data_IF_528131430115
#
_entry.id   IF_528131430115
#
_cell.length_a   1.000
_cell.length_b   1.000
_cell.length_c   1.000
_cell.angle_alpha   90.00
_cell.angle_beta   90.00
_cell.angle_gamma   90.00
#
_symmetry.space_group_name_H-M   'P 1'
#
loop_
_entity.id
_entity.type
_entity.pdbx_description
1 polymer ?
#
# COMPACT_ATOMS: atom_id res chain seq x y z
N UNK A 1 -87.07 7.31 3.76
CA UNK A 1 -85.92 6.57 5.07
C UNK A 1 -84.98 6.57 3.68
N UNK A 2 -83.83 7.09 3.31
CA UNK A 2 -83.06 6.48 2.15
C UNK A 2 -81.22 5.92 3.26
N UNK A 3 -81.05 4.48 2.94
CA UNK A 3 -79.97 3.65 3.73
C UNK A 3 -78.53 4.05 2.67
N UNK A 4 -77.82 4.82 3.08
CA UNK A 4 -76.42 5.00 2.13
C UNK A 4 -75.20 4.14 2.81
N UNK A 5 -75.44 2.73 2.09
CA UNK A 5 -74.24 1.92 2.24
C UNK A 5 -72.57 3.14 2.07
N UNK A 6 -71.88 2.59 2.95
CA UNK A 6 -70.79 3.20 2.69
C UNK A 6 -69.80 1.63 1.95
N UNK A 7 -69.28 2.07 1.04
CA UNK A 7 -68.38 1.23 0.42
C UNK A 7 -66.98 1.02 0.53
N UNK A 8 -66.54 0.29 1.58
CA UNK A 8 -64.88 0.31 2.06
C UNK A 8 -64.01 -0.15 0.93
N UNK A 9 -62.98 0.79 0.58
CA UNK A 9 -62.12 0.52 -0.20
C UNK A 9 -60.68 -0.12 0.58
N UNK A 10 -60.41 -1.54 0.57
CA UNK A 10 -59.18 -2.32 1.24
C UNK A 10 -58.04 -2.08 0.17
N UNK A 11 -57.40 -0.81 0.39
CA UNK A 11 -56.05 -1.12 -0.62
C UNK A 11 -55.12 -2.10 -0.03
N UNK A 12 -54.88 -3.09 -0.69
CA UNK A 12 -54.25 -4.06 -0.53
C UNK A 12 -52.53 -3.37 -1.08
N UNK A 13 -51.53 -3.12 -0.34
CA UNK A 13 -50.61 -2.92 -0.31
C UNK A 13 -49.83 -4.20 -0.39
N UNK A 14 -49.26 -3.93 -1.66
CA UNK A 14 -48.11 -4.84 -2.00
C UNK A 14 -46.57 -4.64 -1.57
N UNK A 15 -46.27 -4.90 -0.35
CA UNK A 15 -44.63 -4.61 -0.06
C UNK A 15 -44.00 -5.38 -0.91
N UNK A 16 -43.50 -4.78 -1.89
CA UNK A 16 -41.94 -5.41 -2.87
C UNK A 16 -41.01 -5.71 -1.99
N UNK A 17 -40.51 -6.76 -1.20
CA UNK A 17 -38.96 -7.15 -1.00
C UNK A 17 -38.45 -6.76 -1.39
N UNK A 18 -37.85 -6.10 -1.70
CA UNK A 18 -36.46 -6.08 -2.68
C UNK A 18 -35.54 -6.77 -1.74
N UNK A 19 -35.31 -8.47 -2.41
CA UNK A 19 -34.18 -8.86 -1.54
C UNK A 19 -32.42 -8.18 -2.57
N UNK A 20 -32.50 -7.42 -1.94
CA UNK A 20 -31.07 -7.06 -2.55
C UNK A 20 -29.96 -8.43 -1.85
N UNK A 21 -29.47 -9.30 -3.01
CA UNK A 21 -28.76 -10.10 -2.68
C UNK A 21 -27.31 -9.08 -2.09
N UNK A 22 -26.80 -9.00 -1.35
CA UNK A 22 -25.46 -8.79 -0.99
C UNK A 22 -24.64 -10.34 -1.35
N UNK A 23 -24.09 -10.19 -2.65
CA UNK A 23 -23.39 -11.03 -2.98
C UNK A 23 -21.84 -10.73 -1.90
N UNK A 24 -21.35 -11.75 -1.21
CA UNK A 24 -20.40 -11.77 -0.19
C UNK A 24 -19.24 -11.71 -0.98
N UNK A 25 -18.62 -10.36 -0.91
CA UNK A 25 -17.64 -10.11 -1.38
C UNK A 25 -16.92 -8.53 -2.07
N UNK A 26 -17.89 -7.76 -2.14
CA UNK A 26 -17.66 -6.50 -2.41
C UNK A 26 -17.55 -5.89 -0.83
N UNK A 27 -17.65 -5.52 0.01
CA UNK A 27 -17.88 -4.52 1.13
C UNK A 27 -16.46 -5.00 1.70
N UNK A 28 -15.88 -3.05 2.01
CA UNK A 28 -14.46 -3.35 2.11
C UNK A 28 -14.28 -3.69 3.56
N UNK A 29 -12.78 -4.93 3.95
CA UNK A 29 -13.06 -5.74 5.24
C UNK A 29 -12.92 -4.16 6.43
N UNK A 30 -12.94 -4.36 7.48
CA UNK A 30 -13.28 -3.38 8.45
C UNK A 30 -11.72 -3.04 9.16
N UNK A 31 -11.46 -2.14 9.50
CA UNK A 31 -9.80 -1.91 9.63
C UNK A 31 -9.66 -0.54 11.05
N UNK A 32 -8.60 -1.30 11.98
CA UNK A 32 -8.93 -0.41 12.72
C UNK A 32 -7.14 0.22 12.75
N UNK A 33 -7.16 1.77 13.24
CA UNK A 33 -5.64 2.34 12.65
C UNK A 33 -5.29 2.17 14.40
N UNK A 34 -4.12 1.49 14.45
CA UNK A 34 -3.22 1.75 16.08
C UNK A 34 -2.34 2.23 15.84
N UNK A 35 -1.90 3.53 16.53
CA UNK A 35 -0.67 4.44 16.20
C UNK A 35 -0.74 4.84 17.99
N UNK A 36 0.90 4.78 18.05
CA UNK A 36 1.81 5.27 19.17
C UNK A 36 2.98 5.91 19.27
N UNK A 37 3.69 6.91 20.04
CA UNK A 37 4.51 7.22 19.68
C UNK A 37 5.34 7.35 20.88
N UNK A 38 6.61 7.11 21.19
CA UNK A 38 7.25 7.03 22.49
C UNK A 38 8.49 7.28 22.49
N UNK A 39 9.36 8.26 23.27
CA UNK A 39 10.39 8.62 23.57
C UNK A 39 11.20 8.04 24.77
N UNK A 40 12.59 8.05 24.64
CA UNK A 40 13.58 7.15 25.14
C UNK A 40 13.32 8.09 26.99
N UNK A 41 13.06 7.03 28.05
CA UNK A 41 12.68 7.03 29.14
C UNK A 41 14.15 8.20 29.69
N UNK A 42 13.38 8.60 30.65
CA UNK A 42 14.77 9.98 31.65
C UNK A 42 15.14 10.54 30.32
N UNK A 43 15.03 11.08 28.89
CA UNK A 43 15.64 12.22 28.64
C UNK A 43 14.11 13.15 28.33
N UNK A 44 14.83 14.57 28.44
CA UNK A 44 14.14 15.59 28.17
C UNK A 44 14.44 16.38 27.29
N UNK A 45 13.42 17.66 26.48
CA UNK A 45 13.47 17.85 25.27
C UNK A 45 13.20 17.73 24.17
N UNK A 46 13.77 18.29 22.77
CA UNK A 46 13.00 18.41 21.45
C UNK A 46 13.92 17.35 20.86
N UNK A 47 15.27 17.01 21.02
CA UNK A 47 16.25 16.21 20.86
C UNK A 47 16.14 14.54 21.07
N UNK A 48 15.06 14.24 22.28
CA UNK A 48 14.81 12.84 22.77
C UNK A 48 14.83 11.96 21.67
N UNK A 49 15.54 10.67 21.31
CA UNK A 49 14.89 9.43 20.61
C UNK A 49 13.58 9.27 20.51
N UNK A 50 13.19 9.00 19.42
CA UNK A 50 11.78 9.52 18.80
C UNK A 50 11.63 7.83 18.47
N UNK A 51 10.41 7.09 19.04
CA UNK A 51 9.71 5.74 17.69
C UNK A 51 8.30 6.46 17.57
N UNK A 52 7.88 6.06 16.32
CA UNK A 52 6.55 6.64 15.98
C UNK A 52 5.95 5.60 15.14
N UNK A 53 4.89 4.56 15.59
CA UNK A 53 4.72 3.59 14.49
C UNK A 53 2.91 3.75 14.57
N UNK A 54 2.46 3.73 13.39
CA UNK A 54 0.62 4.15 12.87
C UNK A 54 0.64 2.82 11.70
N UNK A 55 0.27 1.80 12.48
CA UNK A 55 -0.34 0.71 11.84
C UNK A 55 -1.70 0.22 11.33
N UNK A 56 -1.91 -1.08 11.46
CA UNK A 56 -3.10 -1.19 10.98
C UNK A 56 -3.41 -2.56 11.30
N UNK A 57 -5.15 -2.92 12.09
CA UNK A 57 -5.72 -3.98 12.70
C UNK A 57 -6.71 -4.87 11.77
N UNK A 58 -7.18 -5.71 10.87
CA UNK A 58 -8.39 -6.49 10.53
C UNK A 58 -8.62 -7.22 11.42
N UNK A 59 -9.75 -7.00 12.25
CA UNK A 59 -9.99 -7.23 13.35
C UNK A 59 -10.15 -9.33 12.41
N UNK A 60 -10.56 -9.73 11.41
CA UNK A 60 -10.83 -10.95 11.08
C UNK A 60 -10.04 -11.53 10.07
N UNK A 61 -8.54 -11.20 10.31
CA UNK A 61 -7.51 -11.39 9.08
C UNK A 61 -5.95 -10.95 9.52
N UNK A 62 -5.91 -12.20 10.81
CA UNK A 62 -5.03 -12.53 11.24
C UNK A 62 -3.50 -12.80 10.23
N UNK A 63 -3.58 -13.54 9.56
CA UNK A 63 -2.69 -13.33 8.71
C UNK A 63 -1.99 -12.10 7.80
N UNK A 64 -3.26 -11.49 7.39
CA UNK A 64 -2.82 -9.58 7.11
C UNK A 64 -2.33 -9.01 8.12
N UNK A 65 -2.30 -9.37 9.31
CA UNK A 65 -1.84 -8.39 10.13
C UNK A 65 -0.52 -8.99 10.49
N UNK A 66 0.11 -10.22 10.54
CA UNK A 66 1.28 -10.45 10.26
C UNK A 66 1.93 -10.59 9.55
N UNK A 67 1.43 -10.14 8.64
CA UNK A 67 1.96 -9.79 7.09
C UNK A 67 2.38 -8.12 6.95
N UNK A 68 1.77 -7.21 7.37
CA UNK A 68 2.05 -5.87 8.14
C UNK A 68 2.51 -5.81 8.71
N UNK A 69 3.15 -6.18 10.09
CA UNK A 69 3.86 -6.29 11.16
C UNK A 69 5.13 -6.59 10.48
N UNK A 70 5.28 -7.56 9.87
CA UNK A 70 6.75 -8.35 9.19
C UNK A 70 7.54 -7.29 7.84
N UNK A 71 6.29 -6.75 7.19
CA UNK A 71 6.53 -5.97 6.25
C UNK A 71 6.69 -4.41 7.13
N UNK A 72 6.53 -4.31 7.99
CA UNK A 72 7.28 -3.02 8.60
C UNK A 72 8.54 -3.29 9.29
N UNK A 73 8.40 -4.31 10.27
CA UNK A 73 9.78 -5.07 10.60
C UNK A 73 10.81 -4.91 9.41
N UNK A 74 10.61 -5.60 8.09
CA UNK A 74 11.15 -5.68 7.18
C UNK A 74 12.28 -3.95 6.75
N UNK A 75 11.07 -2.85 6.84
CA UNK A 75 11.52 -1.83 6.80
C UNK A 75 12.47 -1.21 7.40
N UNK A 76 12.98 -1.83 8.47
CA UNK A 76 13.60 -1.13 10.20
C UNK A 76 15.26 -1.78 9.53
N UNK A 77 15.92 -2.52 8.55
CA UNK A 77 16.28 -3.35 8.12
C UNK A 77 17.39 -2.54 7.20
N UNK A 78 18.58 -2.39 7.02
CA UNK A 78 19.40 -1.79 6.01
C UNK A 78 19.68 -3.27 5.12
N UNK A 79 19.63 -4.36 5.69
CA UNK A 79 20.30 -5.42 4.58
C UNK A 79 19.11 -7.23 5.21
N UNK A 80 19.04 -7.27 3.75
CA UNK A 80 17.50 -8.32 3.48
C UNK A 80 18.15 -9.65 5.08
N UNK A 81 19.37 -9.81 4.81
CA UNK A 81 19.99 -10.97 5.76
C UNK A 81 20.22 -10.80 7.25
N UNK A 82 19.35 -9.62 7.64
CA UNK A 82 19.87 -8.97 9.31
C UNK A 82 18.64 -10.15 9.90
N UNK A 83 18.63 -10.41 10.80
CA UNK A 83 17.35 -10.35 11.72
C UNK A 83 16.66 -9.29 12.57
N UNK A 84 15.23 -9.98 12.06
CA UNK A 84 13.96 -8.74 12.42
C UNK A 84 13.96 -8.78 13.52
N UNK A 85 13.71 -8.37 14.52
CA UNK A 85 12.90 -7.86 15.64
C UNK A 85 11.75 -9.04 15.80
N UNK A 86 11.41 -9.54 16.91
CA UNK A 86 10.17 -10.29 17.25
C UNK A 86 8.99 -9.59 16.91
N UNK A 87 8.71 -8.23 17.34
CA UNK A 87 7.55 -7.80 17.15
C UNK A 87 7.95 -5.82 16.99
N UNK A 88 7.04 -4.99 16.74
CA UNK A 88 6.95 -3.80 16.67
C UNK A 88 7.42 -2.96 18.14
N UNK A 89 6.72 -3.69 19.14
CA UNK A 89 7.41 -3.39 20.43
C UNK A 89 8.84 -4.11 20.96
N UNK A 90 9.21 -4.87 20.72
CA UNK A 90 10.63 -4.80 20.61
C UNK A 90 11.63 -4.36 19.70
N UNK A 91 11.34 -3.92 18.70
CA UNK A 91 12.15 -3.08 18.15
C UNK A 91 11.93 -1.54 18.62
N UNK A 92 10.71 -1.25 19.10
CA UNK A 92 10.83 0.41 19.82
C UNK A 92 11.69 0.39 20.84
N UNK A 93 11.65 -0.84 21.82
CA UNK A 93 12.46 -1.03 22.67
C UNK A 93 14.36 -0.85 23.02
N UNK A 94 14.53 -1.56 21.20
CA UNK A 94 15.47 -1.76 21.11
C UNK A 94 16.13 -0.60 20.95
N UNK A 95 15.37 0.44 20.06
CA UNK A 95 15.99 1.36 19.03
C UNK A 95 15.87 2.43 20.05
N UNK A 96 14.98 2.56 21.30
CA UNK A 96 14.87 3.36 22.24
C UNK A 96 15.77 3.51 23.20
N UNK A 97 16.66 2.37 23.34
CA UNK A 97 17.56 1.67 24.30
C UNK A 97 19.06 1.97 23.88
N UNK A 98 19.19 2.30 22.50
CA UNK A 98 20.22 2.07 21.75
C UNK A 98 20.38 4.07 20.88
N UNK A 99 19.17 4.26 21.32
CA UNK A 99 19.53 5.79 20.19
C UNK A 99 19.99 6.67 20.97
N UNK A 100 20.57 7.42 19.91
CA UNK A 100 21.59 8.69 20.16
C UNK A 100 20.60 10.28 19.89
N UNK A 101 20.90 10.76 21.18
CA UNK A 101 20.25 12.71 20.33
C UNK A 101 20.08 12.94 19.33
N UNK A 102 18.71 13.24 19.12
CA UNK A 102 18.45 13.20 17.51
C UNK A 102 18.22 12.42 16.72
N UNK A 103 18.11 11.31 17.01
CA UNK A 103 17.49 9.55 16.18
C UNK A 103 15.97 9.41 16.36
N UNK A 104 15.55 9.45 15.26
CA UNK A 104 14.09 9.10 14.93
C UNK A 104 13.77 8.21 14.24
N UNK A 105 12.60 7.29 13.90
CA UNK A 105 12.11 6.47 13.18
C UNK A 105 10.37 6.27 13.64
N UNK A 106 10.13 6.38 12.14
CA UNK A 106 8.60 6.52 11.70
C UNK A 106 8.24 5.16 10.83
N UNK A 107 7.58 4.62 11.40
CA UNK A 107 7.04 3.19 10.35
C UNK A 107 5.45 3.49 10.62
N UNK A 108 5.09 3.72 9.22
CA UNK A 108 3.42 3.41 8.81
C UNK A 108 2.75 2.11 7.91
N UNK A 109 1.69 2.05 8.07
CA UNK A 109 1.10 1.02 7.19
C UNK A 109 -0.22 1.70 6.73
N UNK A 110 -0.78 2.02 6.12
CA UNK A 110 -2.23 2.32 5.53
C UNK A 110 -3.15 1.76 4.35
N UNK A 111 -3.93 1.35 4.51
CA UNK A 111 -4.95 1.30 3.40
C UNK A 111 -5.07 1.75 2.33
N UNK A 112 -4.20 1.50 1.10
CA UNK A 112 -4.15 2.30 0.08
C UNK A 112 -5.84 2.23 -0.24
N UNK A 113 -6.26 0.95 -1.15
CA UNK A 113 -7.20 1.06 -1.34
C UNK A 113 -7.99 -0.65 -1.33
N UNK A 114 -9.27 -0.62 -1.17
CA UNK A 114 -10.02 -1.93 -1.17
C UNK A 114 -10.71 -2.00 -2.22
N UNK A 115 -10.56 -2.87 -3.27
CA UNK A 115 -11.28 -3.35 -4.06
C UNK A 115 -11.24 -4.65 -4.84
N UNK A 116 -12.45 -5.32 -5.73
CA UNK A 116 -12.90 -6.71 -5.85
C UNK A 116 -12.66 -7.78 -4.50
N UNK A 117 -11.49 -8.68 -4.78
CA UNK A 117 -11.01 -9.50 -4.04
C UNK A 117 -9.94 -8.80 -3.06
N UNK A 118 -9.04 -7.57 -3.57
CA UNK A 118 -7.86 -7.10 -3.08
C UNK A 118 -8.20 -6.09 -1.87
N UNK A 119 -6.47 -5.84 -1.00
CA UNK A 119 -6.54 -5.33 -0.26
C UNK A 119 -5.04 -5.03 -0.44
N UNK A 120 -4.75 -3.58 -1.05
CA UNK A 120 -3.86 -2.65 -0.95
C UNK A 120 -3.13 -1.89 0.58
N UNK A 121 -2.39 -2.34 0.93
CA UNK A 121 -1.34 -1.59 1.99
C UNK A 121 -0.16 -0.69 1.31
N UNK A 122 -0.04 -0.05 2.11
CA UNK A 122 1.33 1.50 1.20
C UNK A 122 1.76 1.41 2.60
N UNK A 123 2.94 0.88 2.57
CA UNK A 123 4.43 1.48 3.41
C UNK A 123 4.68 2.34 3.53
N UNK A 124 5.14 3.06 4.67
CA UNK A 124 5.94 4.09 4.72
C UNK A 124 7.15 4.18 6.27
N UNK A 125 8.42 4.37 5.53
CA UNK A 125 9.71 4.31 7.00
C UNK A 125 9.82 5.62 6.97
N UNK A 126 10.59 5.84 8.21
CA UNK A 126 11.88 7.13 7.81
C UNK A 126 12.43 6.73 9.40
N UNK A 127 14.22 6.72 8.72
CA UNK A 127 14.65 6.40 9.68
C UNK A 127 15.65 7.62 9.93
N UNK A 128 16.21 8.73 10.91
CA UNK A 128 17.18 9.63 11.17
C UNK A 128 18.01 9.25 12.28
N UNK A 129 19.03 8.99 11.78
CA UNK A 129 20.39 8.90 13.20
C UNK A 129 21.48 9.85 12.80
N UNK A 130 20.84 11.11 12.62
CA UNK A 130 21.58 12.33 12.23
C UNK A 130 22.35 12.42 11.20
N UNK A 131 22.99 13.42 10.67
CA UNK A 131 23.28 14.07 9.45
C UNK A 131 23.04 15.03 8.27
N UNK A 132 23.03 14.83 7.10
CA UNK A 132 22.22 15.79 5.97
C UNK A 132 20.23 15.57 5.92
N UNK A 133 20.14 14.59 6.17
CA UNK A 133 18.61 14.00 6.41
C UNK A 133 18.32 12.30 6.85
N UNK A 134 17.43 12.64 6.97
CA UNK A 134 17.22 10.97 7.43
C UNK A 134 16.62 9.75 6.12
N UNK A 135 16.14 8.33 5.94
CA UNK A 135 16.08 7.65 4.84
C UNK A 135 14.75 7.08 5.01
N UNK A 136 14.19 7.71 4.03
CA UNK A 136 12.74 7.39 4.10
C UNK A 136 12.35 5.68 2.81
N UNK A 137 11.79 4.66 3.24
CA UNK A 137 11.38 3.87 2.68
C UNK A 137 9.82 4.31 2.18
N UNK A 138 9.50 3.25 1.22
CA UNK A 138 7.92 2.75 0.82
C UNK A 138 7.80 1.50 0.09
N UNK A 139 6.71 0.99 0.61
CA UNK A 139 6.54 -0.13 0.10
C UNK A 139 4.88 -0.84 -0.13
N UNK A 140 4.42 -1.99 -0.61
CA UNK A 140 2.87 -2.29 -0.70
C UNK A 140 2.64 -3.74 -0.43
N UNK A 141 1.87 -4.10 -0.23
CA UNK A 141 1.12 -5.59 -0.34
C UNK A 141 -0.13 -5.30 -0.55
N UNK A 142 -0.38 -6.28 -2.08
CA UNK A 142 -1.67 -6.75 -2.54
C UNK A 142 -2.19 -8.01 -1.80
N UNK A 143 -3.05 -7.89 -1.42
CA UNK A 143 -3.16 -9.08 -0.30
C UNK A 143 -5.23 -9.33 -1.23
N UNK A 144 -4.40 -10.80 -1.68
CA UNK A 144 -5.56 -11.53 -1.73
C UNK A 144 -6.67 -12.15 -0.93
N UNK A 145 -7.95 -11.55 -0.54
CA UNK A 145 -8.90 -11.70 0.56
C UNK A 145 -9.28 -13.61 0.28
N UNK A 146 -9.41 -13.79 -1.28
CA UNK A 146 -9.90 -14.87 -1.50
C UNK A 146 -8.55 -16.11 -1.59
N UNK A 147 -7.61 -15.55 -1.66
CA UNK A 147 -6.57 -16.74 -1.34
C UNK A 147 -5.98 -16.43 0.17
N UNK A 148 -6.20 -15.45 0.78
CA UNK A 148 -5.63 -15.17 1.92
C UNK A 148 -4.32 -14.84 2.12
N UNK A 149 -3.41 -14.02 0.99
CA UNK A 149 -2.08 -14.07 0.97
C UNK A 149 -1.87 -12.54 0.07
N UNK A 150 -0.57 -12.54 0.54
CA UNK A 150 0.34 -11.61 -0.20
C UNK A 150 0.25 -11.89 -1.61
N UNK A 151 0.21 -11.42 -2.61
CA UNK A 151 0.51 -11.11 -3.99
C UNK A 151 2.06 -10.92 -4.61
N UNK A 152 2.98 -11.91 -4.70
CA UNK A 152 4.14 -11.72 -5.38
C UNK A 152 3.72 -10.91 -6.91
N UNK A 153 4.67 -10.41 -7.69
CA UNK A 153 4.40 -10.22 -9.11
C UNK A 153 4.04 -11.30 -9.92
N UNK A 154 4.62 -12.38 -10.03
CA UNK A 154 4.64 -13.86 -10.63
C UNK A 154 2.95 -13.67 -10.04
N UNK A 155 2.82 -13.94 -9.20
CA UNK A 155 1.12 -14.14 -8.91
C UNK A 155 0.10 -13.62 -9.29
N UNK A 156 0.45 -12.24 -10.06
CA UNK A 156 -0.14 -11.25 -10.41
C UNK A 156 -0.50 -11.96 -12.34
N UNK A 157 0.96 -12.48 -12.99
CA UNK A 157 1.03 -11.93 -13.87
C UNK A 157 0.98 -13.36 -14.89
N UNK A 158 0.46 -13.43 -16.61
CA UNK A 158 -0.13 -14.92 -16.77
C UNK A 158 1.84 -15.64 -16.89
N UNK A 159 1.84 -16.63 -16.87
CA UNK A 159 2.95 -17.55 -17.49
C UNK A 159 3.85 -16.56 -18.25
N UNK A 160 5.18 -16.58 -18.12
CA UNK A 160 5.73 -15.71 -19.39
C UNK A 160 5.61 -14.29 -19.44
N UNK A 161 5.58 -13.15 -19.09
CA UNK A 161 4.89 -12.27 -18.95
C UNK A 161 5.75 -10.99 -18.33
N UNK A 162 6.54 -11.65 -17.31
CA UNK A 162 7.10 -11.05 -16.43
C UNK A 162 8.18 -9.70 -17.59
N UNK A 163 8.59 -10.38 -18.63
CA UNK A 163 9.78 -9.56 -19.53
C UNK A 163 8.72 -8.13 -20.01
N UNK A 164 7.59 -8.70 -20.69
CA UNK A 164 6.43 -7.71 -21.27
C UNK A 164 6.23 -6.43 -20.23
N UNK A 165 5.52 -6.96 -18.93
CA UNK A 165 5.23 -6.55 -17.81
C UNK A 165 6.68 -5.65 -17.45
N UNK A 166 7.88 -5.39 -17.88
CA UNK A 166 9.00 -4.73 -17.62
C UNK A 166 9.23 -3.47 -18.58
N UNK A 167 8.79 -4.47 -19.81
CA UNK A 167 8.83 -2.86 -20.67
C UNK A 167 8.14 -2.40 -21.09
N UNK A 168 6.49 -2.53 -20.31
CA UNK A 168 5.87 -1.53 -20.26
C UNK A 168 6.37 -0.36 -18.97
N UNK A 169 6.89 -0.81 -17.71
CA UNK A 169 7.56 -0.10 -17.09
C UNK A 169 8.43 0.77 -17.45
N UNK A 170 9.19 0.13 -18.32
CA UNK A 170 10.48 1.09 -19.01
C UNK A 170 9.72 2.46 -19.96
N UNK A 171 8.64 2.13 -20.57
CA UNK A 171 7.72 3.13 -21.36
C UNK A 171 7.44 3.76 -20.17
N UNK A 172 6.82 2.88 -18.53
CA UNK A 172 5.87 4.13 -17.74
C UNK A 172 6.90 5.38 -17.34
N UNK A 173 8.31 4.88 -17.18
CA UNK A 173 9.26 5.62 -17.30
C UNK A 173 9.74 6.94 -18.07
N UNK A 174 9.75 6.30 -19.22
CA UNK A 174 10.14 7.17 -20.46
C UNK A 174 8.87 8.27 -20.07
N UNK A 175 7.53 7.58 -19.81
CA UNK A 175 6.54 9.07 -20.02
C UNK A 175 6.60 10.01 -18.69
N UNK A 176 7.08 9.49 -17.74
CA UNK A 176 7.60 10.06 -16.17
C UNK A 176 8.86 11.19 -16.51
N UNK A 177 9.96 10.95 -17.21
CA UNK A 177 11.01 11.41 -17.43
C UNK A 177 10.75 12.37 -18.33
N UNK A 178 10.05 12.60 -19.19
CA UNK A 178 8.93 13.42 -20.45
C UNK A 178 8.30 14.55 -19.11
N UNK A 179 7.49 13.88 -18.57
CA UNK A 179 6.59 15.11 -17.88
C UNK A 179 7.05 15.38 -16.94
N UNK A 180 8.86 15.47 -16.44
CA UNK A 180 9.08 15.72 -15.49
C UNK A 180 10.68 16.95 -16.47
N UNK A 181 10.29 16.41 -17.53
CA UNK A 181 11.11 17.65 -18.27
C UNK A 181 12.92 16.90 -17.88
N UNK A 182 12.63 15.75 -18.31
CA UNK A 182 14.15 15.11 -17.88
C UNK A 182 14.46 14.17 -19.34
N UNK A 183 13.84 14.13 -20.09
CA UNK A 183 13.81 12.83 -21.40
C UNK A 183 14.56 13.75 -22.27
N UNK A 184 15.49 14.50 -21.90
CA UNK A 184 16.36 15.08 -22.82
C UNK A 184 17.90 15.77 -21.73
N UNK A 185 17.77 15.31 -21.38
CA UNK A 185 19.34 15.34 -19.80
C UNK A 185 19.89 14.27 -20.13
N UNK A 186 20.78 13.61 -20.93
CA UNK A 186 21.38 12.80 -21.12
C UNK A 186 22.49 12.49 -19.74
N UNK A 187 22.65 12.87 -18.75
CA UNK A 187 23.43 12.82 -17.46
C UNK A 187 22.62 12.21 -16.65
N UNK A 188 21.11 13.01 -16.30
CA UNK A 188 20.01 12.48 -15.77
C UNK A 188 19.82 11.46 -16.13
N UNK A 189 19.58 10.90 -17.04
CA UNK A 189 19.49 9.68 -17.74
C UNK A 189 20.58 8.43 -17.67
N UNK A 190 21.47 8.70 -17.55
CA UNK A 190 23.05 7.93 -17.05
C UNK A 190 23.03 7.83 -15.56
N UNK A 191 22.52 8.77 -14.84
CA UNK A 191 22.85 8.97 -13.43
C UNK A 191 21.42 8.35 -12.74
N UNK A 192 20.74 7.80 -13.45
CA UNK A 192 19.48 7.53 -12.84
C UNK A 192 18.56 6.79 -14.08
N UNK A 193 19.46 5.47 -14.19
CA UNK A 193 19.05 4.65 -15.29
C UNK A 193 17.31 3.62 -14.84
N UNK A 194 16.43 3.58 -15.12
CA UNK A 194 15.22 2.68 -15.36
C UNK A 194 15.76 1.09 -14.35
N UNK A 195 15.38 1.21 -13.66
CA UNK A 195 15.51 -0.10 -12.58
C UNK A 195 14.10 -0.57 -12.18
N UNK A 196 13.82 -1.94 -11.84
CA UNK A 196 13.18 -2.85 -11.95
C UNK A 196 12.76 -2.97 -10.17
N UNK A 197 11.55 -2.60 -9.45
CA UNK A 197 11.14 -2.48 -8.12
C UNK A 197 10.14 -3.58 -7.94
N UNK A 198 10.66 -4.19 -6.32
CA UNK A 198 9.08 -5.21 -5.83
C UNK A 198 8.25 -3.88 -5.24
N UNK A 199 8.10 -3.04 -5.25
CA UNK A 199 7.09 -2.00 -5.17
C UNK A 199 5.87 -1.83 -6.17
N UNK A 200 5.29 -2.91 -6.15
CA UNK A 200 4.12 -2.57 -7.31
C UNK A 200 2.65 -2.86 -6.57
N UNK A 201 1.44 -2.22 -6.92
CA UNK A 201 0.11 -2.28 -6.67
C UNK A 201 -0.61 -2.14 -7.49
N UNK A 202 -1.15 -3.03 -7.22
CA UNK A 202 -2.68 -2.95 -7.89
C UNK A 202 -4.19 -2.37 -8.04
N UNK A 203 -3.78 -0.75 -7.73
CA UNK A 203 -4.57 -0.15 -7.98
C UNK A 203 -6.06 0.02 -8.67
N UNK A 204 -6.81 0.74 -7.98
CA UNK A 204 -8.24 0.13 -8.75
C UNK A 204 -7.99 0.90 -10.61
N UNK A 205 -7.44 2.18 -10.51
CA UNK A 205 -7.55 2.68 -11.77
C UNK A 205 -5.94 1.95 -12.48
N UNK A 206 -5.15 2.09 -12.18
CA UNK A 206 -4.16 1.63 -12.61
C UNK A 206 -3.09 0.43 -11.89
N UNK A 207 -2.10 0.21 -12.34
CA UNK A 207 -1.25 -0.50 -11.66
C UNK A 207 0.29 0.22 -11.48
N UNK A 208 0.76 0.31 -10.29
CA UNK A 208 1.45 1.37 -9.76
C UNK A 208 2.39 0.91 -9.43
N UNK A 209 3.81 2.16 -9.56
CA UNK A 209 5.02 1.26 -9.49
C UNK A 209 6.02 2.67 -8.70
N UNK A 210 6.25 2.20 -7.24
CA UNK A 210 6.56 2.90 -6.30
C UNK A 210 8.32 3.10 -5.90
N UNK A 211 9.08 3.61 -6.02
CA UNK A 211 10.74 3.80 -5.99
C UNK A 211 10.82 4.57 -5.04
N UNK A 212 11.79 4.28 -3.94
CA UNK A 212 12.38 4.82 -2.99
C UNK A 212 13.62 5.87 -3.67
N UNK A 213 13.64 6.85 -2.62
CA UNK A 213 14.69 7.66 -3.24
C UNK A 213 16.11 7.36 -3.38
N UNK A 214 16.99 7.67 -4.24
CA UNK A 214 18.32 7.26 -4.82
C UNK A 214 17.32 5.96 -5.90
N UNK A 215 16.90 5.55 -6.91
CA UNK A 215 16.40 4.93 -6.91
C UNK A 215 16.25 4.29 -8.47
N UNK A 216 15.72 5.88 -9.16
CA UNK A 216 15.55 6.03 -10.48
C UNK A 216 15.38 7.47 -10.59
N UNK A 217 16.37 8.41 -9.27
CA UNK A 217 15.78 10.14 -9.60
C UNK A 217 16.72 9.97 -8.01
N UNK A 218 17.14 11.59 -8.15
CA UNK A 218 18.03 11.97 -6.77
C UNK A 218 16.96 12.14 -5.55
N UNK A 219 17.41 12.27 -4.23
CA UNK A 219 16.80 12.04 -3.35
C UNK A 219 16.00 13.44 -3.04
N UNK A 220 16.17 14.52 -3.64
CA UNK A 220 15.63 15.90 -4.03
C UNK A 220 14.37 15.73 -4.30
N UNK A 221 13.95 14.45 -5.74
CA UNK A 221 12.70 13.61 -6.76
C UNK A 221 12.01 13.03 -5.21
N UNK A 222 12.09 12.79 -4.28
CA UNK A 222 11.35 12.11 -3.10
C UNK A 222 11.25 10.82 -4.09
N UNK A 223 9.79 10.14 -3.63
CA UNK A 223 9.46 8.74 -4.04
C UNK A 223 9.00 9.07 -5.52
N UNK A 224 9.40 8.81 -6.75
CA UNK A 224 8.71 8.64 -8.00
C UNK A 224 7.97 7.43 -7.68
N UNK A 225 6.81 7.84 -9.18
CA UNK A 225 5.51 6.80 -9.21
C UNK A 225 5.31 6.65 -10.43
N UNK A 226 5.31 5.16 -11.06
CA UNK A 226 5.07 5.66 -12.40
C UNK A 226 3.68 4.61 -12.51
N UNK A 227 3.25 4.83 -13.49
CA UNK A 227 1.68 4.46 -13.54
C UNK A 227 1.79 3.73 -15.11
N UNK A 228 0.69 2.27 -15.02
CA UNK A 228 1.17 1.73 -16.09
C UNK A 228 -0.78 1.25 -16.14
N UNK A 229 -1.09 1.74 -17.12
CA UNK A 229 -2.89 1.70 -17.25
C UNK A 229 -3.36 0.00 -17.58
N UNK A 230 -4.36 -0.33 -16.92
CA UNK A 230 -5.14 -1.85 -17.15
C UNK A 230 -5.20 -1.78 -18.57
N UNK A 231 -5.30 -1.03 -19.98
CA UNK A 231 -5.96 -1.33 -20.87
C UNK A 231 -4.35 -2.04 -21.79
N UNK A 232 -3.42 -1.43 -21.17
CA UNK A 232 -2.24 -2.13 -21.89
C UNK A 232 -1.55 -2.98 -21.23
N UNK A 233 -2.18 -4.18 -19.97
CA UNK A 233 -1.64 -5.17 -18.98
C UNK A 233 -2.51 -6.12 -19.97
N UNK A 234 -3.39 -6.23 -20.78
CA UNK A 234 -4.28 -6.82 -21.34
C UNK A 234 -3.11 -7.85 -21.92
N UNK A 235 -3.48 -9.70 -21.81
CA UNK A 235 -2.76 -10.51 -21.78
C UNK A 235 -1.40 -10.80 -21.06
N UNK A 236 -1.28 -9.61 -20.38
CA UNK A 236 -0.36 -10.00 -18.91
C UNK A 236 -0.36 -10.02 -17.75
N UNK A 237 -1.35 -9.37 -17.08
CA UNK A 237 -2.11 -9.92 -16.29
C UNK A 237 -2.68 -10.81 -16.34
N UNK A 238 -2.83 -11.75 -15.10
CA UNK A 238 -4.21 -12.71 -15.03
C UNK A 238 -5.65 -11.61 -15.06
N UNK A 239 -6.40 -12.12 -15.37
CA UNK A 239 -7.70 -11.15 -15.38
C UNK A 239 -8.60 -11.33 -14.42
N UNK A 240 -8.39 -11.60 -13.34
CA UNK A 240 -8.69 -11.55 -11.86
C UNK A 240 -8.49 -10.40 -11.20
N UNK A 241 -7.34 -9.73 -11.73
CA UNK A 241 -6.55 -8.65 -11.42
C UNK A 241 -6.63 -7.90 -12.00
N UNK A 242 -7.30 -7.88 -13.20
CA UNK A 242 -8.08 -6.59 -13.80
C UNK A 242 -9.39 -6.61 -13.62
N UNK A 243 -9.43 -4.79 -13.05
CA UNK A 243 -10.67 -4.66 -12.17
C UNK A 243 -11.72 -4.52 -13.46
N UNK A 244 -13.12 -4.77 -13.19
CA UNK A 244 -14.06 -4.78 -13.82
C UNK A 244 -14.35 -3.56 -14.28
N UNK A 245 -14.76 -2.99 -15.41
CA UNK A 245 -14.97 -1.59 -16.15
C UNK A 245 -16.91 -1.52 -16.08
N UNK A 246 -16.59 -0.28 -15.53
CA UNK A 246 -18.34 0.16 -14.77
C UNK A 246 -18.78 0.63 -16.15
#
# INVERSE_FOLDING_TARGET
>A
MFARKKLVTICLGLLLSACQSLLPGDSALPVQRVAWESIQSGCQGDTCPLVNIDTLVFSDQPQLNQLIEQRLLQMTNDSPDAPLPASLQSYEEDFLQSAKRGWNTYLQAKVREQHDQLVIIEFSSYLSTGGAHGMPGRGFINYDRRLEKALSLQDMLLPGQTDAFWNLAGQAHQRWLTANQLAQDPEYIRNWPFERTKNVALGQAAVLLKYNVYSIAPYSSGHPQLTIPYSQLQGILKPQYVPARD
#
